data_IF_818500776270
#
_entry.id   IF_818500776270
#
_cell.length_a   1.000
_cell.length_b   1.000
_cell.length_c   1.000
_cell.angle_alpha   90.00
_cell.angle_beta   90.00
_cell.angle_gamma   90.00
#
_symmetry.space_group_name_H-M   'P 1'
#
loop_
_entity.id
_entity.type
_entity.pdbx_description
1 polymer ?
#
# COMPACT_ATOMS: atom_id res chain seq x y z
N UNK A 1 14.15 23.36 7.73
CA UNK A 1 14.45 24.72 7.37
C UNK A 1 13.99 24.77 5.82
N UNK A 2 14.58 24.47 4.64
CA UNK A 2 14.33 24.65 3.38
C UNK A 2 13.30 23.89 3.09
N UNK A 3 12.59 22.43 3.50
CA UNK A 3 11.52 21.91 3.31
C UNK A 3 10.59 21.96 3.63
N UNK A 4 10.55 22.73 4.88
CA UNK A 4 9.41 23.64 5.38
C UNK A 4 8.91 24.61 5.00
N UNK A 5 10.11 25.90 3.43
CA UNK A 5 9.32 26.49 3.06
C UNK A 5 8.86 26.42 1.48
N UNK A 6 9.65 25.36 1.49
CA UNK A 6 8.84 24.58 -0.02
C UNK A 6 7.43 24.07 0.23
N UNK A 7 6.87 23.80 1.43
CA UNK A 7 5.52 23.32 1.99
C UNK A 7 4.84 24.25 2.06
N UNK A 8 5.00 25.24 2.57
CA UNK A 8 4.90 26.51 2.57
C UNK A 8 4.03 27.08 1.10
N UNK A 9 4.96 27.19 0.44
CA UNK A 9 4.95 27.84 -1.17
C UNK A 9 3.94 26.83 -1.60
N UNK A 10 4.22 25.50 -1.41
CA UNK A 10 3.13 24.64 -1.92
C UNK A 10 1.98 24.80 -1.18
N UNK A 11 1.74 24.83 -0.11
CA UNK A 11 0.27 25.20 0.39
C UNK A 11 -0.24 26.54 -0.04
N UNK A 12 0.92 27.79 0.05
CA UNK A 12 0.11 28.93 -0.52
C UNK A 12 -0.28 28.90 -2.43
N UNK A 13 0.55 28.24 -3.13
CA UNK A 13 0.39 27.93 -4.04
C UNK A 13 -0.86 27.02 -4.59
N UNK A 14 -1.05 26.18 -3.95
CA UNK A 14 -2.65 24.90 -4.29
C UNK A 14 -3.73 25.38 -2.90
N UNK A 15 -3.44 25.91 -1.77
CA UNK A 15 -4.34 26.15 -1.19
C UNK A 15 -4.08 24.83 0.15
N UNK A 16 -4.69 25.20 0.95
CA UNK A 16 -4.80 24.30 2.47
C UNK A 16 -5.71 23.71 2.53
N UNK A 17 -6.87 24.01 2.26
CA UNK A 17 -7.84 22.69 1.99
C UNK A 17 -7.70 21.52 0.89
N UNK A 18 -8.39 20.40 1.99
CA UNK A 18 -8.26 19.37 1.52
C UNK A 18 -8.69 19.68 -0.25
N UNK A 19 -8.44 18.63 -1.80
CA UNK A 19 -9.41 19.04 -2.81
C UNK A 19 -9.83 17.52 -3.23
N UNK A 20 -10.75 17.26 -3.03
CA UNK A 20 -11.37 16.18 -3.53
C UNK A 20 -11.20 15.49 -4.81
N UNK A 21 -10.49 14.83 -5.50
CA UNK A 21 -10.44 14.41 -6.85
C UNK A 21 -11.61 12.98 -6.62
N UNK A 22 -12.85 13.56 -7.83
CA UNK A 22 -13.98 12.46 -8.01
C UNK A 22 -13.27 11.72 -9.13
N UNK A 23 -13.52 10.48 -9.51
CA UNK A 23 -13.44 10.22 -10.10
C UNK A 23 -13.91 9.96 -11.35
N UNK A 24 -13.57 9.61 -12.85
CA UNK A 24 -14.34 10.19 -14.20
C UNK A 24 -15.85 9.07 -13.58
N UNK A 25 -16.52 9.58 -14.10
CA UNK A 25 -18.29 9.28 -14.09
C UNK A 25 -18.01 7.45 -14.77
N UNK A 26 -17.14 6.88 -15.80
CA UNK A 26 -17.21 5.41 -16.24
C UNK A 26 -16.56 5.02 -14.63
N UNK A 27 -15.49 5.28 -13.99
CA UNK A 27 -14.83 4.21 -12.73
C UNK A 27 -15.69 4.76 -11.48
N UNK A 28 -16.69 5.69 -11.23
CA UNK A 28 -17.29 5.69 -10.05
C UNK A 28 -18.66 4.73 -10.02
N UNK A 29 -18.71 3.80 -11.04
CA UNK A 29 -19.52 3.06 -10.66
C UNK A 29 -19.45 1.22 -10.03
N UNK A 30 -19.66 0.22 -9.61
CA UNK A 30 -18.91 -0.67 -8.98
C UNK A 30 -18.77 -1.52 -10.29
N UNK A 31 -17.15 -2.08 -10.25
CA UNK A 31 -17.04 -2.95 -11.37
C UNK A 31 -17.65 -4.48 -11.19
N UNK A 32 -17.59 -4.83 -9.74
CA UNK A 32 -18.35 -6.30 -9.89
C UNK A 32 -19.66 -6.35 -8.51
N UNK A 33 -20.49 -6.44 -8.51
CA UNK A 33 -21.14 -7.05 -7.49
C UNK A 33 -21.79 -8.11 -7.08
N UNK A 34 -20.83 -8.73 -6.32
CA UNK A 34 -21.49 -10.25 -5.58
C UNK A 34 -22.74 -9.96 -5.07
N UNK A 35 -23.69 -11.01 -5.83
CA UNK A 35 -24.99 -10.43 -5.43
C UNK A 35 -26.20 -12.01 -5.53
N UNK A 36 -26.90 -12.41 -5.15
CA UNK A 36 -27.69 -14.01 -4.99
C UNK A 36 -28.65 -13.23 -6.22
N UNK A 37 -28.48 -14.72 -6.89
CA UNK A 37 -29.42 -15.40 -8.21
C UNK A 37 -30.30 -16.43 -7.54
N UNK A 38 -32.01 -16.05 -8.10
CA UNK A 38 -32.71 -16.17 -7.48
C UNK A 38 -33.08 -18.63 -7.47
N UNK A 39 -32.06 -18.76 -8.28
CA UNK A 39 -31.97 -20.19 -8.55
C UNK A 39 -30.74 -21.25 -8.84
N UNK A 40 -29.56 -20.01 -8.35
CA UNK A 40 -28.10 -21.07 -8.58
C UNK A 40 -27.21 -20.61 -7.13
N UNK A 41 -27.38 -19.61 -6.21
CA UNK A 41 -26.48 -19.01 -5.53
C UNK A 41 -25.73 -17.79 -5.65
N UNK A 42 -24.52 -17.97 -5.60
CA UNK A 42 -23.90 -17.11 -5.51
C UNK A 42 -23.14 -16.58 -6.68
N UNK A 43 -23.40 -15.49 -7.22
CA UNK A 43 -23.31 -14.97 -8.44
C UNK A 43 -22.91 -13.92 -9.02
N UNK A 44 -21.47 -13.40 -9.72
CA UNK A 44 -21.01 -12.39 -9.55
C UNK A 44 -21.04 -11.15 -10.66
N UNK A 45 -22.06 -10.35 -10.93
CA UNK A 45 -22.67 -9.76 -11.73
C UNK A 45 -21.35 -8.67 -12.22
N UNK A 46 -21.13 -8.14 -13.50
CA UNK A 46 -20.39 -7.04 -13.65
C UNK A 46 -21.44 -5.76 -13.82
N UNK A 47 -20.83 -4.89 -12.63
CA UNK A 47 -21.80 -3.25 -12.83
C UNK A 47 -22.55 -3.62 -11.30
N UNK A 48 -23.74 -2.60 -11.60
CA UNK A 48 -24.38 -2.69 -10.22
C UNK A 48 -25.57 -3.82 -10.01
N UNK A 49 -25.86 -4.64 -9.21
CA UNK A 49 -26.70 -5.48 -9.09
C UNK A 49 -27.69 -4.98 -8.90
N UNK A 50 -29.32 -5.41 -9.13
CA UNK A 50 -30.27 -5.15 -8.73
C UNK A 50 -30.60 -5.08 -6.82
N UNK A 51 -31.01 -3.36 -7.04
CA UNK A 51 -31.50 -3.38 -5.39
C UNK A 51 -32.40 -4.48 -4.45
N UNK A 52 -33.54 -4.67 -5.68
CA UNK A 52 -34.28 -5.36 -5.34
C UNK A 52 -33.31 -6.77 -4.67
N UNK A 53 -32.67 -7.58 -5.07
CA UNK A 53 -31.65 -8.94 -4.78
C UNK A 53 -30.86 -8.57 -3.93
N UNK A 54 -30.65 -7.10 -3.67
CA UNK A 54 -29.42 -7.08 -2.57
C UNK A 54 -30.47 -6.70 -0.71
N UNK A 55 -31.66 -7.02 -1.03
CA UNK A 55 -32.66 -6.67 0.05
C UNK A 55 -32.59 -7.78 1.30
N UNK A 56 -32.45 -9.20 0.56
CA UNK A 56 -32.82 -10.19 1.68
C UNK A 56 -30.83 -11.24 1.51
N UNK A 57 -29.93 -10.34 0.96
CA UNK A 57 -28.64 -10.97 1.08
C UNK A 57 -27.55 -10.05 1.46
N UNK A 58 -26.47 -10.95 1.81
CA UNK A 58 -24.98 -9.61 1.60
C UNK A 58 -24.64 -9.82 0.52
N UNK A 59 -24.91 -8.36 -0.18
CA UNK A 59 -24.17 -8.03 -1.46
C UNK A 59 -22.70 -7.29 -0.83
N UNK A 60 -21.75 -7.68 -1.70
CA UNK A 60 -20.32 -7.00 -1.58
C UNK A 60 -19.90 -6.12 -3.28
N UNK A 61 -20.29 -5.05 -2.90
CA UNK A 61 -20.01 -4.55 -4.15
C UNK A 61 -18.47 -4.05 -4.23
N UNK A 62 -17.85 -4.19 -5.30
CA UNK A 62 -16.07 -4.00 -5.46
C UNK A 62 -16.54 -2.30 -6.57
N UNK A 63 -15.74 -1.45 -5.95
CA UNK A 63 -15.59 -0.29 -6.83
C UNK A 63 -14.58 -0.55 -8.09
N UNK A 64 -14.78 -0.05 -9.09
CA UNK A 64 -14.13 0.10 -10.40
C UNK A 64 -12.73 0.66 -10.10
N UNK A 65 -12.89 2.00 -9.18
CA UNK A 65 -11.50 2.95 -8.92
C UNK A 65 -10.61 1.37 -7.98
N UNK A 66 -11.33 0.54 -7.40
CA UNK A 66 -10.18 0.21 -6.44
C UNK A 66 -9.40 -0.93 -7.76
N UNK A 67 -10.68 -1.77 -8.53
CA UNK A 67 -9.95 -2.32 -9.73
C UNK A 67 -8.95 -1.90 -10.51
N UNK A 68 -8.99 -0.80 -11.26
CA UNK A 68 -8.45 0.31 -12.03
C UNK A 68 -7.12 0.44 -11.10
N UNK A 69 -6.82 0.52 -9.93
CA UNK A 69 -5.70 0.62 -9.09
C UNK A 69 -4.53 -0.34 -9.05
N UNK A 70 -5.50 -1.72 -8.80
CA UNK A 70 -4.76 -2.66 -8.75
C UNK A 70 -4.09 -2.92 -10.06
N UNK A 71 -5.15 -2.31 -11.06
CA UNK A 71 -4.42 -3.08 -12.54
C UNK A 71 -3.22 -2.01 -12.90
N UNK A 72 -3.31 -1.01 -12.54
CA UNK A 72 -2.33 -0.04 -12.61
C UNK A 72 -1.01 -0.83 -11.73
N UNK A 73 -1.25 -0.76 -10.60
CA UNK A 73 -0.15 -1.28 -9.89
C UNK A 73 0.58 -2.40 -10.36
N UNK A 74 0.14 -3.56 -10.27
CA UNK A 74 0.23 -4.93 -10.94
C UNK A 74 0.88 -4.47 -12.61
N UNK A 75 0.58 -3.31 -13.45
CA UNK A 75 1.22 -3.15 -14.74
C UNK A 75 2.47 -2.78 -14.09
N UNK A 76 2.27 -1.65 -12.99
CA UNK A 76 3.98 -0.80 -12.80
C UNK A 76 4.61 -2.19 -12.25
N UNK A 77 4.44 -2.85 -11.74
CA UNK A 77 6.02 -3.75 -11.22
C UNK A 77 5.45 -5.19 -12.12
N UNK A 78 4.79 -5.40 -13.20
CA UNK A 78 5.68 -6.27 -14.44
C UNK A 78 6.30 -5.02 -14.80
N UNK A 79 5.71 -3.61 -15.57
CA UNK A 79 6.66 -3.19 -16.13
C UNK A 79 8.52 -2.98 -15.51
N UNK A 80 8.35 -2.98 -14.27
CA UNK A 80 9.39 -2.47 -13.69
C UNK A 80 10.45 -3.92 -13.70
N UNK A 81 9.28 -4.92 -13.15
CA UNK A 81 10.42 -6.27 -13.29
C UNK A 81 11.07 -6.61 -14.63
N UNK A 82 10.11 -6.96 -16.08
CA UNK A 82 10.60 -6.66 -16.81
C UNK A 82 11.68 -5.87 -17.28
N UNK A 83 11.62 -4.89 -16.77
CA UNK A 83 12.60 -4.01 -17.23
C UNK A 83 14.22 -3.83 -16.11
N UNK A 84 14.21 -4.58 -15.55
CA UNK A 84 15.16 -4.98 -14.67
C UNK A 84 15.94 -6.51 -14.81
N UNK A 85 14.69 -7.29 -15.33
CA UNK A 85 15.39 -8.67 -15.60
C UNK A 85 15.23 -9.07 -16.79
N UNK A 86 14.60 -8.47 -17.82
CA UNK A 86 14.84 -8.62 -19.25
C UNK A 86 15.40 -8.07 -20.30
N UNK A 87 15.28 -6.67 -19.30
CA UNK A 87 15.99 -5.40 -20.64
C UNK A 87 17.51 -5.57 -20.54
N UNK A 88 18.57 -5.15 -21.63
CA UNK A 88 19.92 -5.00 -21.39
C UNK A 88 19.92 -3.47 -20.45
N UNK A 89 19.05 -2.62 -20.39
CA UNK A 89 19.15 -1.20 -19.92
C UNK A 89 19.33 -2.17 -17.94
N UNK A 90 18.21 -3.28 -17.36
CA UNK A 90 18.45 -3.71 -16.11
C UNK A 90 20.13 -4.27 -15.72
N UNK A 91 20.60 -4.76 -17.24
CA UNK A 91 22.12 -5.48 -16.71
C UNK A 91 23.10 -4.16 -16.86
N UNK A 92 22.96 -3.12 -17.21
CA UNK A 92 23.66 -1.92 -17.02
C UNK A 92 23.32 -1.66 -15.15
N UNK A 93 22.43 -1.27 -15.42
CA UNK A 93 22.04 -0.51 -13.47
C UNK A 93 22.39 -1.67 -12.91
N UNK A 94 22.49 -3.00 -13.00
CA UNK A 94 22.88 -3.97 -11.96
C UNK A 94 24.54 -4.09 -12.12
N UNK A 95 25.22 -3.80 -13.06
CA UNK A 95 26.47 -3.63 -12.91
C UNK A 95 26.98 -2.07 -12.48
N UNK A 96 25.95 -0.90 -12.96
CA UNK A 96 26.50 0.20 -12.36
C UNK A 96 25.89 0.48 -10.74
N UNK A 97 25.56 -0.34 -9.78
CA UNK A 97 25.06 -0.71 -8.42
C UNK A 97 26.27 -1.58 -8.06
N UNK A 98 27.00 -2.93 -8.23
CA UNK A 98 27.74 -3.69 -7.82
C UNK A 98 29.17 -3.39 -7.97
N UNK A 99 29.32 -2.89 -9.15
CA UNK A 99 30.81 -2.09 -9.64
C UNK A 99 31.17 -0.91 -10.54
N UNK A 100 30.53 0.17 -10.32
CA UNK A 100 30.74 1.43 -10.60
C UNK A 100 31.60 1.79 -11.56
N UNK A 101 32.91 1.52 -10.66
CA UNK A 101 34.19 2.09 -11.37
C UNK A 101 34.40 1.34 -12.85
N UNK A 102 34.09 -0.12 -12.87
CA UNK A 102 34.21 -1.03 -13.66
C UNK A 102 32.99 -0.34 -14.97
N UNK A 103 32.12 -0.48 -14.42
CA UNK A 103 30.63 0.09 -15.64
C UNK A 103 31.28 1.58 -16.26
N UNK A 104 32.26 2.73 -15.34
CA UNK A 104 32.62 3.46 -16.16
C UNK A 104 34.10 3.18 -17.17
N UNK A 105 34.93 2.01 -16.81
CA UNK A 105 35.81 1.52 -17.33
C UNK A 105 35.01 1.30 -18.89
N UNK A 106 34.44 0.36 -18.92
CA UNK A 106 33.20 -0.26 -20.15
C UNK A 106 32.79 1.33 -21.16
N UNK A 107 32.91 2.73 -20.36
CA UNK A 107 32.40 4.04 -21.12
C UNK A 107 31.18 3.81 -20.91
N UNK A 108 30.35 2.98 -19.31
CA UNK A 108 29.07 3.43 -19.02
C UNK A 108 29.07 5.03 -18.55
N UNK A 109 27.98 5.73 -18.62
CA UNK A 109 28.02 7.00 -18.29
C UNK A 109 27.16 6.71 -16.92
N UNK A 110 27.67 6.12 -15.47
CA UNK A 110 27.02 5.75 -14.22
C UNK A 110 26.18 7.22 -13.82
N UNK A 111 26.92 8.02 -13.76
CA UNK A 111 25.65 9.10 -13.26
C UNK A 111 24.76 9.27 -13.82
N UNK A 112 24.57 9.30 -15.45
CA UNK A 112 23.66 9.55 -16.35
C UNK A 112 22.72 8.18 -16.06
N UNK A 113 22.89 6.62 -16.00
CA UNK A 113 22.13 5.48 -15.60
C UNK A 113 21.62 6.54 -14.06
N UNK A 114 22.49 6.18 -12.68
CA UNK A 114 21.54 6.74 -11.80
C UNK A 114 20.54 7.90 -11.80
N UNK A 115 20.85 8.73 -12.62
CA UNK A 115 19.86 10.56 -13.42
C UNK A 115 18.80 9.81 -13.53
N UNK A 116 18.16 8.53 -14.41
CA UNK A 116 17.62 8.08 -15.17
C UNK A 116 16.87 6.87 -14.24
N UNK A 117 17.44 6.30 -13.45
CA UNK A 117 16.42 5.19 -12.46
C UNK A 117 15.74 6.54 -11.63
N UNK A 118 16.64 7.17 -10.87
CA UNK A 118 15.86 8.19 -10.09
C UNK A 118 14.39 8.54 -10.92
N UNK A 119 14.83 8.83 -12.33
CA UNK A 119 14.02 10.24 -12.47
C UNK A 119 12.54 9.11 -12.92
N UNK A 120 13.13 7.83 -13.19
CA UNK A 120 12.24 6.90 -13.61
C UNK A 120 11.54 6.35 -12.12
N UNK A 121 11.56 6.60 -11.18
CA UNK A 121 11.30 6.27 -9.75
C UNK A 121 10.65 7.53 -9.00
N UNK A 122 10.54 8.61 -9.85
CA UNK A 122 9.82 9.55 -9.33
C UNK A 122 8.62 10.14 -10.09
N UNK A 123 8.78 9.14 -11.79
CA UNK A 123 7.61 9.07 -13.06
C UNK A 123 6.59 8.07 -11.86
N UNK A 124 7.13 7.07 -11.31
CA UNK A 124 6.45 6.01 -11.21
C UNK A 124 5.68 6.34 -9.77
N UNK A 125 6.03 6.93 -8.66
CA UNK A 125 5.74 7.70 -7.36
C UNK A 125 4.45 8.81 -8.01
N UNK A 126 4.98 9.41 -8.92
CA UNK A 126 4.09 10.52 -9.55
C UNK A 126 3.04 9.89 -10.01
N UNK A 127 3.13 9.13 -10.88
CA UNK A 127 1.51 8.23 -11.12
C UNK A 127 1.01 7.30 -10.02
N UNK A 128 1.46 6.63 -8.87
CA UNK A 128 0.99 6.49 -8.15
C UNK A 128 0.56 7.39 -6.91
N UNK A 129 1.01 8.52 -7.16
CA UNK A 129 0.18 9.24 -6.26
C UNK A 129 -1.02 10.10 -6.37
N UNK A 130 -1.29 10.39 -8.36
CA UNK A 130 -1.94 10.39 -9.13
C UNK A 130 -3.77 9.70 -8.93
N UNK A 131 -3.17 8.69 -8.79
CA UNK A 131 -4.22 7.23 -8.78
C UNK A 131 -4.47 7.31 -7.77
N UNK A 132 -3.72 7.52 -6.44
CA UNK A 132 -4.25 7.24 -4.90
C UNK A 132 -4.79 8.39 -4.42
N UNK A 133 -4.77 9.58 -4.89
CA UNK A 133 -5.41 10.79 -4.60
C UNK A 133 -6.72 10.90 -4.70
N UNK A 134 -7.32 9.85 -5.61
CA UNK A 134 -8.76 9.49 -5.69
C UNK A 134 -9.44 8.89 -4.65
N UNK A 135 -8.80 8.03 -3.79
CA UNK A 135 -8.70 7.01 -2.59
C UNK A 135 -8.68 7.84 -1.16
N UNK A 136 -7.40 8.53 -1.47
CA UNK A 136 -6.72 9.23 -0.18
C UNK A 136 -7.15 10.83 -0.30
N UNK A 137 -7.99 11.34 0.68
CA UNK A 137 -7.76 12.84 1.16
C UNK A 137 -6.30 13.70 0.82
N UNK A 138 -6.33 14.27 -0.06
CA UNK A 138 -5.26 14.99 -0.58
C UNK A 138 -5.17 15.89 -0.21
N UNK A 139 -4.46 15.81 1.46
CA UNK A 139 -3.94 17.00 2.08
C UNK A 139 -2.53 17.18 2.11
N UNK A 140 -2.01 18.53 2.43
CA UNK A 140 -0.33 18.67 2.94
C UNK A 140 0.63 17.52 3.74
N UNK A 141 -0.27 17.26 5.21
CA UNK A 141 -0.01 16.50 5.93
C UNK A 141 0.26 14.82 5.67
N UNK A 142 -0.39 14.41 4.41
CA UNK A 142 -0.54 13.47 3.35
C UNK A 142 1.04 12.20 3.20
N UNK A 143 1.40 13.82 2.72
CA UNK A 143 3.69 12.99 2.49
C UNK A 143 3.98 12.53 3.90
N UNK A 144 3.53 13.16 5.16
CA UNK A 144 4.31 12.25 6.10
C UNK A 144 3.78 11.10 6.38
N UNK A 145 2.18 10.75 6.54
CA UNK A 145 1.66 10.02 6.89
C UNK A 145 1.79 8.68 5.74
N UNK A 146 2.04 8.83 4.42
CA UNK A 146 1.75 8.09 3.56
C UNK A 146 3.49 7.44 3.28
N UNK A 147 4.35 8.68 3.83
CA UNK A 147 5.86 8.56 3.43
C UNK A 147 6.40 7.39 4.70
N UNK A 148 6.04 7.69 6.01
CA UNK A 148 6.24 6.74 6.69
C UNK A 148 5.75 5.69 6.51
N UNK A 149 4.62 5.21 6.22
CA UNK A 149 4.44 3.81 5.56
C UNK A 149 4.89 2.99 4.49
N UNK A 150 5.81 3.99 3.77
CA UNK A 150 6.34 3.08 2.48
C UNK A 150 7.59 2.99 2.78
N UNK A 151 7.88 3.96 4.12
CA UNK A 151 9.44 3.29 4.65
C UNK A 151 9.48 2.07 4.88
N UNK A 152 8.16 1.71 5.92
CA UNK A 152 8.18 0.58 6.39
C UNK A 152 7.62 -0.36 5.50
N UNK A 153 7.34 -0.18 4.35
CA UNK A 153 7.07 -1.26 3.23
C UNK A 153 8.36 -1.98 2.72
N UNK A 154 9.76 -0.73 2.50
CA UNK A 154 10.76 -1.08 1.67
C UNK A 154 11.60 -1.38 2.79
N UNK A 155 11.26 -1.56 4.19
CA UNK A 155 12.47 -1.93 5.40
C UNK A 155 12.04 -3.41 5.60
N UNK A 156 10.79 -3.72 5.48
CA UNK A 156 9.97 -4.77 5.60
C UNK A 156 9.95 -6.16 5.11
N UNK A 157 10.27 -5.59 3.38
CA UNK A 157 10.32 -6.06 2.16
C UNK A 157 11.76 -6.50 2.08
N UNK A 158 12.67 -5.79 2.90
CA UNK A 158 14.30 -5.28 2.70
C UNK A 158 14.82 -4.27 1.33
N UNK A 159 15.86 -4.14 1.49
CA UNK A 159 16.58 -3.15 0.60
C UNK A 159 17.27 -3.69 -0.48
N UNK A 160 16.94 -3.62 -1.88
CA UNK A 160 17.08 -4.14 -2.70
C UNK A 160 16.42 -5.01 -3.76
N UNK A 161 15.39 -5.69 -2.84
CA UNK A 161 14.43 -7.00 -3.19
C UNK A 161 13.36 -6.60 -3.30
N UNK A 162 13.08 -6.65 -5.03
CA UNK A 162 11.74 -5.86 -5.93
C UNK A 162 10.16 -7.18 -5.53
N UNK A 163 10.85 -8.46 -5.61
CA UNK A 163 9.99 -9.41 -4.49
C UNK A 163 9.30 -9.20 -3.37
N UNK A 164 10.72 -8.57 -2.44
CA UNK A 164 10.36 -8.31 -1.23
C UNK A 164 9.59 -6.96 -1.20
N UNK A 165 9.68 -5.81 -2.00
CA UNK A 165 8.99 -4.81 -1.54
C UNK A 165 7.22 -5.22 -1.75
N UNK A 166 7.19 -5.98 -2.59
CA UNK A 166 5.50 -6.66 -3.26
C UNK A 166 4.72 -7.61 -1.88
N UNK A 167 5.99 -8.34 -1.33
CA UNK A 167 5.35 -9.10 -0.15
C UNK A 167 5.28 -8.23 1.11
N UNK A 168 6.00 -7.27 1.27
CA UNK A 168 5.86 -6.23 2.16
C UNK A 168 4.99 -4.84 2.12
N UNK A 169 4.52 -4.76 1.11
CA UNK A 169 3.22 -3.97 0.45
C UNK A 169 1.82 -4.93 0.58
N UNK A 170 1.79 -6.05 0.39
CA UNK A 170 0.52 -6.51 0.22
C UNK A 170 0.36 -7.41 2.05
N UNK A 171 1.62 -7.48 2.60
CA UNK A 171 1.70 -8.35 4.14
C UNK A 171 1.18 -6.95 4.79
N UNK A 172 1.63 -5.29 4.74
CA UNK A 172 0.80 -4.52 5.78
C UNK A 172 -0.72 -4.22 4.78
N UNK A 173 -0.94 -4.39 3.74
CA UNK A 173 -2.33 -3.98 3.22
C UNK A 173 -3.21 -4.59 3.98
N UNK A 174 -2.97 -6.37 4.46
CA UNK A 174 -3.29 -7.26 5.01
C UNK A 174 -3.56 -6.60 6.44
N UNK A 175 -2.39 -6.41 6.99
CA UNK A 175 -2.17 -6.06 8.19
C UNK A 175 -3.08 -4.58 8.63
N UNK A 176 -3.11 -3.80 7.50
CA UNK A 176 -3.84 -2.83 7.97
C UNK A 176 -5.59 -2.98 7.84
N UNK A 177 -5.81 -3.75 6.81
CA UNK A 177 -7.29 -4.25 6.33
C UNK A 177 -8.03 -5.23 7.28
N UNK A 178 -7.23 -5.89 7.52
CA UNK A 178 -7.92 -7.45 8.50
C UNK A 178 -8.83 -7.28 9.88
N UNK A 179 -8.06 -6.08 10.22
CA UNK A 179 -8.40 -5.77 11.67
C UNK A 179 -9.95 -4.77 11.75
N UNK A 180 -10.20 -4.33 10.30
CA UNK A 180 -11.32 -3.92 9.44
C UNK A 180 -12.14 -4.15 9.74
N UNK A 181 -11.94 -5.78 8.95
CA UNK A 181 -13.16 -6.64 8.87
C UNK A 181 -13.51 -7.70 9.61
N UNK A 182 -12.51 -7.89 10.52
CA UNK A 182 -13.11 -8.75 11.88
C UNK A 182 -13.46 -8.74 12.96
N UNK A 183 -14.74 -8.09 13.20
CA UNK A 183 -15.44 -7.49 14.26
C UNK A 183 -15.34 -8.48 15.23
N UNK A 184 -15.05 -9.67 14.95
CA UNK A 184 -14.41 -10.00 16.37
C UNK A 184 -13.17 -9.66 17.00
N UNK A 185 -13.29 -8.39 18.01
CA UNK A 185 -12.62 -8.01 19.17
C UNK A 185 -12.12 -8.76 19.90
N UNK A 186 -10.92 -8.58 20.05
CA UNK A 186 -9.57 -9.15 21.25
C UNK A 186 -10.32 -9.74 22.53
N UNK A 187 -11.46 -9.22 22.54
CA UNK A 187 -12.77 -10.09 23.50
C UNK A 187 -12.99 -10.87 23.35
N UNK A 188 -13.71 -11.41 22.21
CA UNK A 188 -13.85 -13.00 21.87
C UNK A 188 -12.98 -14.08 21.82
N UNK A 189 -11.93 -13.14 21.56
CA UNK A 189 -10.39 -14.33 21.76
C UNK A 189 -10.13 -14.55 22.64
N UNK A 190 -10.07 -13.16 24.23
CA UNK A 190 -9.69 -13.95 25.57
C UNK A 190 -10.80 -14.14 26.42
N UNK A 191 -12.03 -14.14 25.78
CA UNK A 191 -13.52 -15.24 26.21
C UNK A 191 -13.13 -16.54 25.95
N UNK A 192 -12.09 -16.87 25.20
CA UNK A 192 -11.77 -18.28 24.57
C UNK A 192 -10.91 -18.86 25.51
N UNK A 193 -9.98 -18.27 25.91
CA UNK A 193 -9.03 -18.69 26.87
C UNK A 193 -9.25 -18.03 28.37
N UNK A 194 -10.78 -18.09 28.54
CA UNK A 194 -11.72 -18.19 30.04
C UNK A 194 -11.31 -17.29 30.37
N UNK A 195 -11.00 -15.81 30.09
CA UNK A 195 -10.66 -14.47 31.15
C UNK A 195 -12.26 -14.06 31.25
N UNK A 196 -13.08 -14.04 32.04
CA UNK A 196 -14.32 -13.34 31.74
C UNK A 196 -13.81 -11.93 32.39
N UNK A 197 -14.43 -11.03 31.48
CA UNK A 197 -14.00 -9.53 31.71
C UNK A 197 -15.26 -8.89 32.18
N UNK A 198 -15.48 -8.76 33.50
CA UNK A 198 -16.55 -8.16 34.06
C UNK A 198 -16.77 -6.99 33.64
N UNK A 199 -18.09 -5.81 33.17
CA UNK A 199 -18.02 -4.65 33.23
C UNK A 199 -17.24 -3.43 34.55
N UNK A 200 -17.14 -4.05 35.15
CA UNK A 200 -16.68 -2.66 36.50
C UNK A 200 -15.50 -2.57 36.93
N UNK A 201 -14.62 -3.61 35.77
CA UNK A 201 -13.26 -3.26 36.01
C UNK A 201 -12.41 -1.76 35.33
N UNK A 202 -11.62 -1.61 35.72
CA UNK A 202 -10.58 -0.32 35.40
C UNK A 202 -10.01 -0.38 33.93
N UNK A 203 -9.77 -1.88 33.98
CA UNK A 203 -9.10 -2.71 32.06
C UNK A 203 -10.14 -2.41 31.58
N UNK A 204 -11.61 -2.94 31.72
CA UNK A 204 -12.45 -2.58 30.62
C UNK A 204 -12.46 -1.64 29.50
N UNK A 205 -11.68 -0.22 29.61
CA UNK A 205 -11.69 0.51 28.55
C UNK A 205 -10.59 0.97 27.62
N UNK A 206 -9.77 0.00 28.41
CA UNK A 206 -8.43 -0.29 27.90
C UNK A 206 -7.95 -1.59 26.82
N UNK A 207 -9.03 -2.40 27.12
CA UNK A 207 -9.00 -3.21 26.41
C UNK A 207 -10.46 -3.56 25.16
N UNK A 208 -11.37 -2.64 25.85
CA UNK A 208 -12.00 -1.88 24.56
C UNK A 208 -11.36 -0.80 23.72
N UNK A 209 -10.47 -0.48 23.73
CA UNK A 209 -9.17 0.24 22.98
C UNK A 209 -9.28 -0.22 21.87
N UNK A 210 -9.57 0.12 20.69
CA UNK A 210 -10.45 -0.64 19.69
C UNK A 210 -9.50 -1.09 18.60
N UNK A 211 -9.53 -1.92 18.31
CA UNK A 211 -8.88 -2.74 17.10
C UNK A 211 -8.12 -2.01 16.18
N UNK A 212 -9.35 -0.81 15.51
CA UNK A 212 -8.94 0.00 14.92
C UNK A 212 -8.46 1.22 15.37
N UNK A 213 -7.97 1.50 16.29
CA UNK A 213 -6.92 2.25 16.76
C UNK A 213 -5.95 1.73 16.15
N UNK A 214 -5.57 0.43 16.65
CA UNK A 214 -4.20 -0.07 16.94
C UNK A 214 -3.99 0.05 15.08
N UNK A 215 -4.75 -0.08 14.17
CA UNK A 215 -4.50 -0.30 12.84
C UNK A 215 -3.25 0.73 12.34
N UNK A 216 -3.47 1.72 12.51
CA UNK A 216 -1.88 2.56 12.21
C UNK A 216 -0.49 2.50 12.39
N UNK A 217 -0.74 1.92 13.64
CA UNK A 217 0.52 1.30 14.65
C UNK A 217 0.99 -0.17 14.37
N UNK A 218 0.10 -0.42 13.84
CA UNK A 218 0.47 -2.11 13.12
C UNK A 218 1.92 -2.48 12.30
N UNK A 219 1.70 -1.59 11.08
CA UNK A 219 2.84 -1.56 10.58
C UNK A 219 4.20 -1.62 10.78
N UNK A 220 3.89 -0.51 11.94
CA UNK A 220 5.43 0.06 12.68
C UNK A 220 5.93 -1.00 13.80
N UNK A 221 4.98 -1.89 14.34
CA UNK A 221 5.16 -2.73 15.51
C UNK A 221 5.67 -4.12 14.31
N UNK A 222 4.79 -4.33 13.44
CA UNK A 222 5.69 -5.17 12.32
C UNK A 222 6.74 -5.16 12.12
N UNK A 223 7.45 -3.88 11.60
CA UNK A 223 8.87 -3.52 11.12
C UNK A 223 9.88 -3.33 11.90
N UNK A 224 9.65 -3.67 13.34
CA UNK A 224 10.24 -3.56 14.85
C UNK A 224 10.63 -5.00 15.20
N UNK A 225 9.11 -5.51 14.79
CA UNK A 225 9.16 -7.22 15.38
C UNK A 225 10.08 -7.86 14.05
N UNK A 226 10.41 -7.39 12.74
CA UNK A 226 10.85 -7.94 11.58
C UNK A 226 12.00 -7.79 11.48
N UNK A 227 12.36 -6.57 11.90
CA UNK A 227 14.02 -6.55 12.21
C UNK A 227 14.69 -6.93 12.81
N UNK A 228 13.87 -7.15 14.67
CA UNK A 228 14.56 -8.12 15.32
C UNK A 228 14.67 -9.63 14.82
N UNK A 229 13.95 -9.97 13.96
CA UNK A 229 14.11 -11.03 13.62
C UNK A 229 15.03 -11.87 12.28
N UNK A 230 14.82 -10.11 11.63
CA UNK A 230 15.75 -10.33 10.08
C UNK A 230 16.18 -8.90 10.02
N UNK A 231 17.32 -8.78 10.11
CA UNK A 231 17.48 -6.72 9.94
C UNK A 231 17.44 -6.31 8.77
N UNK A 232 18.02 -7.48 7.87
CA UNK A 232 17.95 -6.89 6.51
C UNK A 232 16.44 -6.98 5.46
N UNK A 233 15.10 -7.03 6.82
CA UNK A 233 13.82 -7.46 6.03
C UNK A 233 13.78 -8.96 5.69
N UNK A 234 12.23 -9.04 4.99
CA UNK A 234 12.23 -10.44 4.87
C UNK A 234 12.54 -11.19 3.81
N UNK A 235 13.22 -10.42 2.35
CA UNK A 235 14.03 -10.78 1.07
C UNK A 235 15.22 -10.38 1.12
N UNK A 236 15.71 -10.02 2.15
CA UNK A 236 17.33 -8.76 1.95
C UNK A 236 18.39 -10.06 1.77
N UNK A 237 19.17 -9.86 0.38
CA UNK A 237 20.14 -10.37 0.04
C UNK A 237 21.39 -10.64 1.19
N UNK A 238 22.25 -11.48 1.50
CA UNK A 238 23.58 -10.82 1.85
C UNK A 238 24.60 -10.70 0.62
N UNK A 239 25.27 -9.07 0.93
CA UNK A 239 26.43 -8.58 0.27
C UNK A 239 27.32 -9.88 1.08
N UNK A 240 27.77 -10.80 0.02
CA UNK A 240 29.42 -11.38 0.01
C UNK A 240 29.90 -10.84 -1.04
#
# INVERSE_FOLDING_TARGET
>A
GLSYLILEVVQVVWGRAPVAFDPPAGLAQPAVTLGPRAATGLSLVYGRADAAACAHAVCSTFPATRAFMMFVALLMLLALWLLLRHTRVGLVIQAALTHPEMAEALGHNVPRVFMLVFGAGCALAGLAGVIGGTTFVTEPAMAASVGSILFVVVVVGGTGSLVGAFVGSLLIGLLQTVPLTVDKSLVDAASRLGWVVSPDSLAYPVMKLTLAQVTPILPYLLLVVVLIVRPRGLFGTRDD
#
